data_IF_417165841911
#
_entry.id   IF_417165841911
#
_cell.length_a   1.000
_cell.length_b   1.000
_cell.length_c   1.000
_cell.angle_alpha   90.00
_cell.angle_beta   90.00
_cell.angle_gamma   90.00
#
_symmetry.space_group_name_H-M   'P 1'
#
loop_
_entity.id
_entity.type
_entity.pdbx_description
1 polymer ?
#
# COMPACT_ATOMS: atom_id res chain seq x y z
N UNK A 1 9.56 -15.13 -1.36
CA UNK A 1 8.72 -15.25 -0.29
C UNK A 1 9.13 -13.64 0.88
N UNK A 2 8.71 -12.81 1.51
CA UNK A 2 8.50 -12.26 1.88
C UNK A 2 7.95 -11.83 3.62
N UNK A 3 8.89 -11.63 4.29
CA UNK A 3 8.22 -11.94 5.96
C UNK A 3 8.92 -10.18 6.79
N UNK A 4 7.45 -9.89 7.00
CA UNK A 4 7.28 -8.45 7.28
C UNK A 4 7.77 -8.22 9.09
N UNK A 5 7.79 -7.14 9.74
CA UNK A 5 8.55 -6.67 10.57
C UNK A 5 7.67 -7.81 11.70
N UNK A 6 6.47 -7.90 11.58
CA UNK A 6 5.59 -8.29 12.61
C UNK A 6 5.61 -10.12 12.44
N UNK A 7 5.90 -10.76 11.47
CA UNK A 7 6.19 -12.36 11.09
C UNK A 7 7.78 -12.60 11.94
N UNK A 8 8.25 -11.70 11.83
CA UNK A 8 9.76 -11.66 12.44
C UNK A 8 10.34 -11.22 13.62
N UNK A 9 9.32 -10.86 14.37
CA UNK A 9 9.67 -10.18 15.57
C UNK A 9 10.75 -10.32 17.02
N UNK A 10 10.80 -11.90 17.06
CA UNK A 10 11.68 -12.21 17.90
C UNK A 10 12.29 -13.29 17.20
N UNK A 11 12.83 -14.40 18.07
CA UNK A 11 13.73 -16.06 17.29
C UNK A 11 12.59 -17.14 16.69
N UNK A 12 11.55 -17.30 18.04
CA UNK A 12 10.43 -17.97 17.56
C UNK A 12 9.66 -17.62 16.53
N UNK A 13 9.41 -16.41 16.19
CA UNK A 13 9.22 -15.82 14.46
C UNK A 13 9.47 -15.92 13.72
N UNK A 14 10.64 -16.06 13.75
CA UNK A 14 11.55 -16.19 12.37
C UNK A 14 11.77 -18.27 12.40
N UNK A 15 11.38 -18.63 13.41
CA UNK A 15 11.30 -20.29 13.39
C UNK A 15 10.13 -20.79 12.66
N UNK A 16 8.74 -19.78 13.36
CA UNK A 16 7.63 -20.19 12.42
C UNK A 16 7.65 -20.09 11.16
N UNK A 17 8.39 -18.62 10.56
CA UNK A 17 8.42 -18.27 9.76
C UNK A 17 9.35 -19.06 8.36
N UNK A 18 10.53 -19.71 9.15
CA UNK A 18 11.51 -20.73 8.17
C UNK A 18 10.21 -21.93 8.02
N UNK A 19 9.30 -22.08 8.72
CA UNK A 19 8.39 -23.56 8.45
C UNK A 19 7.60 -23.43 7.36
N UNK A 20 7.33 -21.67 7.29
CA UNK A 20 6.81 -21.83 5.83
C UNK A 20 7.75 -21.78 4.58
N UNK A 21 9.10 -21.39 4.51
CA UNK A 21 10.32 -21.53 3.87
C UNK A 21 10.30 -22.99 3.24
N UNK A 22 10.31 -23.95 4.54
CA UNK A 22 10.61 -25.07 4.70
C UNK A 22 9.84 -26.19 3.97
N UNK A 23 7.93 -25.91 3.86
CA UNK A 23 6.57 -26.21 3.21
C UNK A 23 7.23 -25.82 1.48
N UNK A 24 7.56 -24.63 1.16
CA UNK A 24 7.96 -24.81 -0.40
C UNK A 24 8.66 -25.30 -0.58
N UNK A 25 10.24 -25.27 -0.20
CA UNK A 25 11.67 -26.28 -0.27
C UNK A 25 11.24 -27.77 -0.41
N UNK A 26 10.12 -28.09 0.66
CA UNK A 26 9.91 -29.86 0.60
C UNK A 26 8.72 -30.12 -0.85
N UNK A 27 8.20 -29.06 -1.24
CA UNK A 27 7.15 -29.20 -2.50
C UNK A 27 7.87 -29.14 -3.82
N UNK A 28 9.54 -28.75 -3.77
CA UNK A 28 10.72 -28.79 -4.42
C UNK A 28 10.37 -27.17 -5.26
N UNK A 29 10.02 -26.35 -5.19
CA UNK A 29 9.88 -24.96 -4.88
C UNK A 29 11.24 -24.50 -4.77
N UNK A 30 11.65 -23.93 -5.95
CA UNK A 30 13.23 -22.98 -5.15
C UNK A 30 12.40 -21.53 -4.94
N UNK A 31 13.04 -21.07 -3.89
CA UNK A 31 12.66 -19.96 -2.92
C UNK A 31 14.10 -18.87 -2.71
N UNK A 32 13.55 -17.56 -2.62
CA UNK A 32 14.55 -16.96 -2.30
C UNK A 32 13.47 -16.12 -0.85
N UNK A 33 14.39 -15.76 -0.14
CA UNK A 33 13.40 -14.83 1.21
C UNK A 33 13.69 -13.92 0.67
N UNK A 34 12.73 -12.72 1.60
CA UNK A 34 13.29 -10.74 1.81
C UNK A 34 12.77 -10.58 2.86
N UNK A 35 13.58 -10.22 3.65
CA UNK A 35 13.01 -9.80 5.42
C UNK A 35 12.91 -8.87 5.42
N UNK A 36 12.11 -8.25 6.52
CA UNK A 36 12.12 -7.34 7.54
C UNK A 36 13.03 -6.98 8.31
N UNK A 37 13.62 -5.86 9.10
CA UNK A 37 13.64 -5.53 10.34
C UNK A 37 13.10 -6.23 11.31
N UNK A 38 13.55 -6.54 12.52
CA UNK A 38 12.40 -7.17 13.70
C UNK A 38 11.40 -5.87 14.18
N UNK A 39 10.10 -6.34 14.22
CA UNK A 39 9.02 -5.27 14.77
C UNK A 39 9.51 -4.44 16.10
N UNK A 40 9.46 -3.15 15.21
CA UNK A 40 10.25 -2.20 16.61
C UNK A 40 11.63 -1.43 16.09
N UNK A 41 12.01 -2.59 15.92
CA UNK A 41 14.12 -2.14 15.50
C UNK A 41 14.06 -0.94 14.18
N UNK A 42 13.43 -0.49 13.27
CA UNK A 42 13.59 0.53 12.56
C UNK A 42 13.26 1.53 13.62
N UNK A 43 12.05 1.67 14.13
CA UNK A 43 11.66 3.16 14.51
C UNK A 43 12.79 2.80 15.89
N UNK A 44 13.63 2.15 16.55
CA UNK A 44 14.28 2.16 17.43
C UNK A 44 16.07 2.65 17.10
N UNK A 45 15.97 2.43 15.66
CA UNK A 45 17.34 2.87 14.83
C UNK A 45 17.01 4.19 14.29
N UNK A 46 15.95 4.78 14.24
CA UNK A 46 15.24 6.14 13.94
C UNK A 46 15.81 7.12 14.76
N UNK A 47 14.66 6.61 15.80
CA UNK A 47 15.08 7.32 17.22
C UNK A 47 16.68 7.25 17.70
N UNK A 48 17.50 6.40 17.63
CA UNK A 48 18.74 6.96 18.47
C UNK A 48 19.76 7.97 16.78
N UNK A 49 19.53 7.90 15.79
CA UNK A 49 19.75 8.95 14.61
C UNK A 49 19.09 10.00 15.61
N UNK A 50 17.87 10.31 15.63
CA UNK A 50 17.44 11.66 15.93
C UNK A 50 17.50 12.10 17.68
N UNK A 51 18.01 11.26 18.19
CA UNK A 51 19.05 11.54 19.14
C UNK A 51 20.55 12.06 19.14
N UNK A 52 21.03 11.90 18.18
CA UNK A 52 22.35 12.09 17.89
C UNK A 52 22.61 13.48 16.91
N UNK A 53 21.28 13.34 16.46
CA UNK A 53 21.43 15.23 15.73
C UNK A 53 20.08 15.17 15.06
N UNK A 54 19.39 16.54 15.19
CA UNK A 54 18.50 17.10 14.45
C UNK A 54 18.47 17.35 12.98
N UNK A 55 20.04 17.79 12.22
CA UNK A 55 20.05 18.02 11.43
C UNK A 55 21.39 17.04 10.96
N UNK A 56 20.79 15.54 10.56
CA UNK A 56 21.62 14.57 10.17
C UNK A 56 22.13 14.28 8.41
N UNK A 57 23.12 14.09 8.20
CA UNK A 57 23.55 13.47 6.47
C UNK A 57 22.21 12.32 6.45
N UNK A 58 21.79 11.97 5.42
CA UNK A 58 20.32 11.17 4.78
C UNK A 58 21.18 10.10 4.61
N UNK A 59 22.87 9.95 4.12
CA UNK A 59 23.22 9.23 3.74
C UNK A 59 23.71 7.99 5.02
N UNK A 60 24.49 8.89 6.19
CA UNK A 60 24.65 8.14 7.44
C UNK A 60 23.76 7.79 8.48
N UNK A 61 22.04 8.25 7.75
CA UNK A 61 20.92 7.73 7.95
C UNK A 61 20.75 6.49 7.72
N UNK A 62 20.67 6.50 6.22
CA UNK A 62 20.41 4.99 5.77
C UNK A 62 21.50 3.76 6.19
N UNK A 63 22.60 4.21 6.34
CA UNK A 63 23.53 3.55 6.89
C UNK A 63 23.57 2.81 8.51
N UNK A 64 22.70 3.34 9.02
CA UNK A 64 22.15 3.27 10.79
C UNK A 64 20.80 1.98 10.38
N UNK A 65 20.12 2.48 10.23
CA UNK A 65 18.75 2.23 9.74
C UNK A 65 18.36 0.83 8.91
N UNK A 66 19.49 0.97 7.76
CA UNK A 66 19.27 -0.41 6.80
C UNK A 66 19.85 -1.45 7.69
N UNK A 67 20.46 -1.15 9.12
CA UNK A 67 21.40 -2.30 9.92
C UNK A 67 20.11 -3.32 10.38
N UNK A 68 19.30 -2.98 10.59
CA UNK A 68 18.28 -3.52 11.30
C UNK A 68 17.92 -5.07 10.43
N UNK A 69 17.50 -5.00 8.92
CA UNK A 69 17.68 -6.01 7.97
C UNK A 69 18.43 -7.15 8.10
N UNK A 70 19.70 -6.81 8.25
CA UNK A 70 20.90 -7.16 8.54
C UNK A 70 21.14 -8.24 9.44
N UNK A 71 20.63 -7.83 10.58
CA UNK A 71 20.23 -8.76 11.53
C UNK A 71 19.51 -9.88 11.78
N UNK A 72 18.15 -9.17 11.01
CA UNK A 72 17.21 -10.53 10.21
C UNK A 72 17.15 -11.19 9.46
N UNK A 73 18.08 -11.26 8.54
CA UNK A 73 18.54 -12.07 7.20
C UNK A 73 19.44 -13.09 7.63
N UNK A 74 20.61 -12.72 8.92
CA UNK A 74 21.50 -13.57 9.37
C UNK A 74 21.19 -14.89 10.27
N UNK A 75 19.86 -14.43 11.31
CA UNK A 75 19.27 -15.20 12.16
C UNK A 75 18.06 -16.12 11.08
N UNK A 76 17.54 -15.28 9.91
CA UNK A 76 16.41 -16.45 9.12
C UNK A 76 17.32 -17.66 8.47
N UNK A 77 18.99 -16.91 7.98
CA UNK A 77 19.78 -18.10 7.42
C UNK A 77 20.14 -18.96 8.06
N UNK A 78 20.70 -19.06 9.43
CA UNK A 78 20.66 -19.72 10.64
C UNK A 78 19.64 -20.85 10.69
N UNK A 79 18.81 -20.30 11.06
CA UNK A 79 17.34 -20.88 11.27
C UNK A 79 16.81 -21.89 10.22
N UNK A 80 17.26 -21.65 9.28
CA UNK A 80 16.57 -22.75 7.79
C UNK A 80 18.18 -23.72 7.83
N UNK A 81 19.67 -23.00 7.96
CA UNK A 81 20.07 -23.99 7.74
C UNK A 81 20.42 -25.29 9.13
N UNK A 82 20.42 -24.77 10.55
CA UNK A 82 19.43 -25.85 11.73
C UNK A 82 18.39 -26.99 11.16
N UNK A 83 17.38 -26.19 10.57
CA UNK A 83 16.47 -27.03 9.86
C UNK A 83 16.79 -27.90 8.39
N UNK A 84 18.23 -27.96 8.26
CA UNK A 84 18.90 -28.87 7.18
C UNK A 84 18.49 -28.39 6.05
N UNK A 85 17.94 -26.88 5.51
CA UNK A 85 17.62 -26.10 4.15
C UNK A 85 19.42 -25.57 4.43
N UNK A 86 20.13 -25.52 2.81
CA UNK A 86 21.14 -24.85 2.37
C UNK A 86 20.71 -23.37 2.83
N UNK A 87 21.36 -22.53 3.16
CA UNK A 87 20.73 -21.32 3.52
C UNK A 87 21.89 -19.42 3.21
N UNK A 88 21.69 -19.01 3.36
CA UNK A 88 23.09 -17.71 2.91
C UNK A 88 22.19 -16.31 2.86
N UNK A 89 22.76 -15.67 4.15
CA UNK A 89 22.11 -13.83 4.03
C UNK A 89 22.46 -13.36 3.10
N UNK A 90 22.24 -12.20 2.30
CA UNK A 90 22.91 -11.45 1.19
C UNK A 90 22.13 -9.72 1.68
N UNK A 91 23.02 -9.07 1.88
CA UNK A 91 22.88 -7.88 2.44
C UNK A 91 22.81 -6.83 0.88
N UNK A 92 22.16 -5.77 0.63
CA UNK A 92 21.75 -5.27 -0.51
C UNK A 92 22.96 -4.90 -1.65
N UNK A 93 24.10 -4.97 -1.28
CA UNK A 93 25.72 -4.46 -1.85
C UNK A 93 25.58 -6.16 -2.71
N UNK A 94 25.44 -6.77 -1.79
CA UNK A 94 25.97 -8.78 -1.77
C UNK A 94 25.44 -9.25 -3.32
N UNK A 95 23.82 -8.71 -3.02
CA UNK A 95 23.05 -8.96 -4.52
C UNK A 95 22.33 -7.49 -4.86
N UNK A 96 23.21 -6.86 -5.65
CA UNK A 96 23.20 -5.48 -5.78
C UNK A 96 22.17 -5.17 -6.32
N UNK A 97 20.88 -4.92 -5.41
CA UNK A 97 19.97 -3.51 -5.85
C UNK A 97 20.27 -2.31 -6.15
N UNK A 98 20.29 -1.90 -7.02
CA UNK A 98 20.64 -0.36 -7.17
C UNK A 98 19.69 0.46 -7.58
N UNK A 99 20.05 1.62 -6.84
CA UNK A 99 18.67 2.29 -6.84
C UNK A 99 19.82 3.94 -6.75
N UNK A 100 18.60 4.74 -7.25
CA UNK A 100 19.14 6.18 -7.45
C UNK A 100 19.49 6.60 -5.67
N UNK A 101 19.88 8.13 -5.84
CA UNK A 101 21.05 8.97 -4.59
C UNK A 101 19.55 9.52 -3.94
N UNK A 102 18.38 9.32 -3.95
CA UNK A 102 17.40 9.93 -2.90
C UNK A 102 17.29 9.05 -1.70
N UNK A 103 18.61 9.19 -0.81
CA UNK A 103 18.36 8.92 0.81
C UNK A 103 17.12 8.74 1.53
N UNK A 104 16.95 7.85 2.00
CA UNK A 104 15.75 7.79 3.04
C UNK A 104 14.50 7.48 2.23
N UNK A 105 14.86 7.64 0.84
CA UNK A 105 13.10 7.26 -0.15
C UNK A 105 13.93 7.09 -1.79
N UNK A 106 14.75 5.91 -1.67
CA UNK A 106 15.51 5.91 -2.90
C UNK A 106 14.73 4.88 -3.86
N UNK A 107 15.03 5.07 -5.16
CA UNK A 107 14.24 4.02 -6.23
C UNK A 107 15.10 2.99 -6.47
N UNK A 108 14.12 1.87 -6.91
CA UNK A 108 15.18 0.45 -7.42
C UNK A 108 14.91 1.00 -8.98
N UNK A 109 16.44 1.16 -9.67
CA UNK A 109 16.87 0.68 -10.64
C UNK A 109 16.94 -0.12 -11.36
N UNK A 110 17.30 -1.54 -10.84
CA UNK A 110 18.15 -2.52 -11.37
C UNK A 110 18.50 -3.51 -9.78
N UNK A 111 18.41 -4.71 -10.62
CA UNK A 111 19.20 -5.60 -9.87
C UNK A 111 19.80 -6.60 -10.66
N UNK A 112 20.67 -6.79 -10.03
CA UNK A 112 21.42 -8.66 -10.81
C UNK A 112 21.30 -9.58 -10.13
N UNK A 113 20.61 -10.47 -10.91
CA UNK A 113 20.19 -11.85 -10.28
C UNK A 113 20.81 -12.68 -10.06
N UNK A 114 22.37 -12.50 -11.13
CA UNK A 114 23.03 -14.09 -11.13
C UNK A 114 23.45 -14.62 -9.93
N UNK A 115 23.69 -14.27 -8.80
CA UNK A 115 24.15 -14.83 -7.71
C UNK A 115 22.85 -15.28 -7.00
N UNK A 116 21.51 -14.85 -7.09
CA UNK A 116 20.21 -15.18 -6.48
C UNK A 116 20.38 -16.61 -7.20
N UNK A 117 19.96 -16.71 -8.65
CA UNK A 117 19.26 -17.70 -9.84
C UNK A 117 21.02 -18.78 -9.34
N UNK A 118 22.08 -18.59 -9.38
CA UNK A 118 23.26 -19.40 -9.10
C UNK A 118 22.97 -20.19 -7.67
N UNK A 119 22.71 -19.52 -6.64
CA UNK A 119 22.37 -20.37 -5.41
C UNK A 119 21.10 -21.12 -5.65
N UNK A 120 20.03 -20.43 -5.65
CA UNK A 120 18.62 -21.35 -6.40
C UNK A 120 19.00 -22.77 -7.04
N UNK A 121 19.50 -22.34 -7.99
CA UNK A 121 19.75 -23.49 -8.78
C UNK A 121 20.89 -24.20 -7.95
N UNK A 122 21.31 -24.05 -7.24
CA UNK A 122 22.27 -25.23 -6.40
C UNK A 122 21.36 -25.59 -5.30
N UNK A 123 20.31 -25.68 -5.05
CA UNK A 123 19.34 -25.82 -3.93
C UNK A 123 19.51 -25.01 -2.75
N UNK A 124 20.03 -24.17 -2.94
CA UNK A 124 20.39 -23.15 -1.78
C UNK A 124 19.02 -21.91 -1.32
N UNK A 125 18.90 -21.73 -0.21
CA UNK A 125 17.80 -20.18 0.09
C UNK A 125 18.80 -19.24 0.39
N UNK A 126 18.27 -18.52 -0.52
CA UNK A 126 19.48 -16.92 -0.56
C UNK A 126 18.10 -16.05 0.73
N UNK A 127 18.48 -15.93 1.11
CA UNK A 127 17.97 -14.41 2.63
C UNK A 127 18.44 -13.08 2.23
N UNK A 128 17.83 -12.71 1.64
CA UNK A 128 18.19 -10.99 0.99
C UNK A 128 17.81 -9.97 2.30
N UNK A 129 18.21 -9.21 2.79
CA UNK A 129 17.61 -7.91 3.15
C UNK A 129 17.03 -7.39 2.34
N UNK A 130 15.30 -7.03 3.19
CA UNK A 130 14.82 -5.96 1.81
C UNK A 130 14.78 -4.15 2.52
N UNK A 131 14.18 -3.52 2.17
CA UNK A 131 14.60 -2.08 2.70
C UNK A 131 15.53 -1.53 1.91
N UNK A 132 16.25 -2.37 1.88
CA UNK A 132 17.96 -1.59 1.43
C UNK A 132 18.08 -2.15 -0.06
N UNK A 133 19.20 -1.41 -0.27
CA UNK A 133 20.18 -0.86 -2.13
C UNK A 133 21.29 -0.01 -1.91
N UNK A 134 21.59 -0.17 -3.10
CA UNK A 134 22.92 0.75 -3.22
C UNK A 134 22.68 1.48 -3.92
N UNK A 135 23.53 2.73 -4.27
CA UNK A 135 23.76 3.53 -5.40
C UNK A 135 25.07 3.38 -5.92
N UNK A 136 24.85 3.02 -7.38
CA UNK A 136 25.61 2.24 -8.28
C UNK A 136 27.31 2.74 -8.16
N UNK A 137 27.07 4.45 -8.53
CA UNK A 137 28.31 5.00 -8.16
C UNK A 137 28.87 5.03 -7.43
N UNK A 138 28.46 4.99 -6.03
CA UNK A 138 29.16 5.66 -4.88
C UNK A 138 29.25 4.07 -3.95
N UNK A 139 28.90 3.17 -4.23
CA UNK A 139 28.34 1.94 -3.34
C UNK A 139 27.79 2.18 -1.83
N UNK A 140 27.28 3.19 -1.33
CA UNK A 140 26.84 3.39 -0.72
C UNK A 140 24.89 2.80 -0.59
N UNK A 141 24.76 2.80 0.73
CA UNK A 141 23.90 1.80 0.98
C UNK A 141 22.76 3.20 1.22
N UNK A 142 21.04 2.80 0.27
CA UNK A 142 20.48 3.37 0.75
C UNK A 142 18.85 2.70 1.15
N UNK A 143 18.21 3.19 1.64
CA UNK A 143 16.73 2.65 2.44
C UNK A 143 15.83 3.79 1.11
N UNK A 144 14.86 2.25 1.00
CA UNK A 144 13.44 2.45 -0.02
C UNK A 144 12.44 3.24 0.76
N UNK A 145 12.58 3.63 1.92
CA UNK A 145 11.53 4.79 2.98
C UNK A 145 10.62 3.28 3.23
N UNK A 146 9.04 4.22 3.23
CA UNK A 146 7.84 3.06 3.99
C UNK A 146 7.52 2.09 3.22
N UNK A 147 7.34 0.95 3.38
CA UNK A 147 6.71 -0.47 2.98
C UNK A 147 8.17 -1.18 1.92
N UNK A 148 9.50 -0.25 2.24
CA UNK A 148 10.29 -0.70 0.99
C UNK A 148 10.72 -2.20 1.14
N UNK A 149 10.27 -2.84 2.28
CA UNK A 149 11.01 -4.37 1.95
C UNK A 149 9.76 -5.35 1.30
N UNK A 150 8.33 -4.81 0.80
CA UNK A 150 7.37 -5.01 0.50
C UNK A 150 7.96 -5.06 -1.38
N UNK A 151 8.11 -3.56 -1.36
CA UNK A 151 9.33 -3.36 -3.25
C UNK A 151 10.08 -4.13 -3.22
N UNK A 152 10.95 -4.42 -2.15
CA UNK A 152 12.32 -5.15 -2.26
C UNK A 152 12.28 -6.54 -3.03
N UNK A 153 10.67 -7.40 -2.25
CA UNK A 153 10.23 -8.61 -2.22
C UNK A 153 9.74 -8.57 -3.91
N UNK A 154 9.28 -7.61 -4.26
CA UNK A 154 9.05 -7.67 -5.56
C UNK A 154 9.56 -7.25 -6.71
N UNK A 155 10.43 -6.73 -6.41
CA UNK A 155 11.48 -6.22 -7.51
C UNK A 155 12.86 -7.30 -7.70
N UNK A 156 12.61 -8.38 -6.47
CA UNK A 156 13.49 -9.36 -6.22
C UNK A 156 13.06 -10.56 -7.23
N UNK A 157 11.51 -10.68 -6.73
CA UNK A 157 10.97 -11.79 -7.50
C UNK A 157 11.16 -11.10 -9.07
N UNK A 158 10.76 -10.02 -9.46
CA UNK A 158 10.77 -9.95 -10.91
C UNK A 158 12.22 -9.84 -11.71
N UNK A 159 13.10 -9.55 -10.83
CA UNK A 159 14.50 -10.39 -11.55
C UNK A 159 14.69 -11.70 -11.89
N UNK A 160 14.65 -12.31 -10.65
CA UNK A 160 14.59 -14.25 -10.43
C UNK A 160 13.81 -14.46 -11.39
N UNK A 161 12.75 -14.12 -12.48
CA UNK A 161 11.70 -14.42 -12.80
C UNK A 161 10.77 -15.32 -11.56
N UNK A 162 10.39 -14.72 -10.76
CA UNK A 162 9.39 -15.84 -9.95
C UNK A 162 8.06 -15.94 -10.32
N UNK A 163 7.15 -17.04 -9.93
CA UNK A 163 5.80 -17.50 -10.75
C UNK A 163 5.41 -16.95 -9.53
N UNK A 164 5.76 -16.42 -8.38
CA UNK A 164 4.45 -15.73 -7.64
C UNK A 164 5.49 -14.78 -6.42
N UNK A 165 5.33 -14.26 -5.97
CA UNK A 165 6.06 -13.21 -4.36
C UNK A 165 4.82 -13.51 -3.60
N UNK A 166 5.35 -14.60 -2.48
CA UNK A 166 3.96 -14.32 -1.30
C UNK A 166 4.87 -13.51 -0.51
N UNK A 167 3.77 -12.60 -0.04
CA UNK A 167 3.98 -11.50 1.37
C UNK A 167 3.46 -11.62 2.58
N UNK A 168 3.92 -12.49 3.52
CA UNK A 168 3.84 -12.72 5.09
C UNK A 168 3.66 -11.43 5.59
N UNK A 169 2.28 -11.32 6.32
CA UNK A 169 1.83 -10.56 6.98
C UNK A 169 1.66 -10.67 8.58
N UNK A 170 0.78 -10.07 9.14
CA UNK A 170 -0.23 -10.00 10.63
C UNK A 170 -1.57 -10.51 9.80
N UNK A 171 -2.13 -10.26 8.70
CA UNK A 171 -3.14 -10.91 7.95
C UNK A 171 -3.26 -11.70 7.29
N UNK A 172 -4.48 -12.50 6.84
CA UNK A 172 -4.42 -14.15 6.29
C UNK A 172 -4.91 -13.54 5.20
N UNK A 173 -4.85 -12.07 4.42
CA UNK A 173 -5.18 -11.56 2.95
C UNK A 173 -6.43 -10.37 3.06
N UNK A 174 -6.55 -9.91 1.55
CA UNK A 174 -7.03 -8.94 1.67
C UNK A 174 -9.04 -9.35 1.43
N UNK A 175 -9.58 -8.60 2.69
CA UNK A 175 -10.97 -8.59 2.97
C UNK A 175 -11.59 -7.39 2.51
N UNK A 176 -13.20 -7.94 1.60
CA UNK A 176 -14.37 -7.38 1.41
C UNK A 176 -14.65 -5.60 2.27
N UNK A 177 -14.16 -5.95 3.48
CA UNK A 177 -13.61 -4.31 4.31
C UNK A 177 -13.51 -4.80 5.23
N UNK A 178 -12.36 -3.47 5.82
CA UNK A 178 -12.07 -3.77 7.23
C UNK A 178 -12.86 -5.11 8.29
N UNK A 179 -12.68 -5.79 8.83
CA UNK A 179 -13.21 -6.96 9.61
C UNK A 179 -13.37 -6.84 11.21
N UNK A 180 -13.02 -5.50 11.90
CA UNK A 180 -12.96 -4.58 12.90
C UNK A 180 -14.34 -3.61 12.87
N UNK A 181 -14.70 -3.16 11.28
CA UNK A 181 -15.11 -2.48 11.01
C UNK A 181 -16.75 -3.47 10.84
N UNK A 182 -16.49 -4.09 10.22
CA UNK A 182 -17.76 -5.36 9.47
C UNK A 182 -17.32 -6.68 10.30
N UNK A 183 -17.93 -7.59 10.79
CA UNK A 183 -17.28 -9.19 11.24
C UNK A 183 -17.62 -9.90 10.22
N UNK A 184 -18.67 -9.36 9.28
CA UNK A 184 -19.09 -10.26 8.13
C UNK A 184 -18.18 -10.08 6.87
N UNK A 185 -16.78 -9.01 6.93
CA UNK A 185 -16.20 -9.24 6.13
C UNK A 185 -15.60 -10.51 5.29
N UNK A 186 -15.33 -10.66 4.75
CA UNK A 186 -14.86 -11.68 3.48
C UNK A 186 -13.70 -12.04 3.09
N UNK A 187 -12.85 -12.48 3.50
CA UNK A 187 -11.40 -12.55 2.46
C UNK A 187 -11.85 -12.82 0.99
N UNK A 188 -11.16 -12.40 0.45
CA UNK A 188 -10.93 -12.05 -1.02
C UNK A 188 -10.32 -13.10 -1.53
N UNK A 189 -10.24 -14.50 -2.58
CA UNK A 189 -9.70 -15.36 -3.14
C UNK A 189 -8.52 -14.09 -3.86
N UNK A 190 -9.10 -14.18 -4.82
CA UNK A 190 -8.68 -13.22 -5.82
C UNK A 190 -8.77 -11.34 -6.24
N UNK A 191 -7.69 -10.78 -6.01
CA UNK A 191 -8.28 -9.13 -6.60
C UNK A 191 -7.20 -8.52 -7.77
N UNK A 192 -7.94 -7.72 -8.31
CA UNK A 192 -6.94 -7.37 -9.35
C UNK A 192 -6.21 -6.98 -9.07
N UNK A 193 -4.79 -6.46 -9.80
CA UNK A 193 -3.88 -5.22 -9.15
C UNK A 193 -4.38 -3.69 -9.21
N UNK A 194 -5.05 -3.15 -9.95
CA UNK A 194 -6.29 -1.89 -10.07
C UNK A 194 -7.10 -2.09 -8.96
N UNK A 195 -7.55 -2.96 -8.48
CA UNK A 195 -8.30 -2.70 -7.32
C UNK A 195 -7.64 -2.50 -6.16
N UNK A 196 -6.58 -3.78 -6.28
CA UNK A 196 -5.50 -3.82 -4.93
C UNK A 196 -4.97 -2.77 -4.73
N UNK A 197 -4.60 -1.63 -5.90
CA UNK A 197 -3.83 -0.20 -5.83
C UNK A 197 -4.91 0.55 -5.29
N UNK A 198 -6.34 1.24 -5.60
CA UNK A 198 -7.45 1.57 -5.39
C UNK A 198 -7.40 1.25 -3.42
N UNK A 199 -7.89 -0.02 -3.48
CA UNK A 199 -7.92 -0.39 -1.65
C UNK A 199 -6.62 -0.01 -1.17
N UNK A 200 -5.47 -0.19 -1.10
CA UNK A 200 -4.47 0.17 -0.91
C UNK A 200 -3.99 1.92 -0.54
N UNK A 201 -4.72 2.84 -1.80
CA UNK A 201 -4.85 4.06 -1.49
C UNK A 201 -5.99 4.46 -0.41
N UNK A 202 -6.85 3.50 -0.61
CA UNK A 202 -8.05 4.30 0.57
C UNK A 202 -7.85 3.62 1.72
N UNK A 203 -6.83 3.38 2.11
CA UNK A 203 -7.16 2.90 3.75
C UNK A 203 -6.94 0.87 3.75
N UNK A 204 -6.71 0.37 3.26
CA UNK A 204 -6.30 -1.10 3.08
C UNK A 204 -5.04 -1.12 3.47
N UNK A 205 -4.94 -0.98 4.58
CA UNK A 205 -3.22 -0.88 4.64
C UNK A 205 -2.67 -2.42 4.78
N UNK A 206 -2.76 -3.27 4.18
CA UNK A 206 -2.47 -4.70 3.81
C UNK A 206 -0.88 -4.35 2.94
N UNK A 207 -1.01 -4.03 1.76
CA UNK A 207 0.15 -3.99 0.85
C UNK A 207 0.57 -2.16 0.63
N UNK A 208 1.38 -2.22 0.13
CA UNK A 208 2.46 -0.83 0.45
C UNK A 208 1.55 -0.42 -1.44
N UNK A 209 1.37 0.83 -1.55
CA UNK A 209 0.98 0.96 -3.13
C UNK A 209 2.38 0.74 -3.88
N UNK A 210 3.55 0.98 -3.95
CA UNK A 210 4.71 0.98 -4.59
C UNK A 210 4.87 -0.77 -4.81
N UNK A 211 4.68 -1.26 -3.95
CA UNK A 211 4.96 -2.88 -4.00
C UNK A 211 3.52 -3.05 -5.25
N UNK A 212 2.56 -3.42 -5.40
CA UNK A 212 1.65 -3.57 -5.98
C UNK A 212 1.99 -2.56 -7.26
N UNK A 213 2.03 -1.50 -7.62
CA UNK A 213 2.72 -0.99 -9.23
C UNK A 213 3.49 -1.36 -9.70
N UNK A 214 4.77 -1.83 -8.83
CA UNK A 214 5.57 -3.04 -9.07
C UNK A 214 5.47 -3.88 -9.58
N UNK A 215 4.45 -4.77 -8.91
CA UNK A 215 3.87 -6.08 -9.37
C UNK A 215 3.14 -5.97 -10.35
N UNK A 216 2.13 -4.99 -10.33
CA UNK A 216 1.71 -5.03 -11.94
C UNK A 216 2.77 -4.40 -13.37
N UNK A 217 3.55 -3.48 -12.84
CA UNK A 217 4.24 -3.33 -14.26
C UNK A 217 4.87 -4.41 -14.44
N UNK A 218 5.96 -5.35 -13.76
CA UNK A 218 6.80 -6.48 -13.68
C UNK A 218 5.92 -7.82 -14.01
N UNK A 219 4.41 -7.52 -14.21
CA UNK A 219 3.18 -8.86 -13.57
C UNK A 219 3.85 -9.93 -12.73
N UNK A 220 4.24 -9.69 -11.51
CA UNK A 220 4.98 -10.43 -10.49
C UNK A 220 3.21 -10.68 -9.60
N UNK A 221 2.83 -12.30 -10.11
CA UNK A 221 1.41 -12.27 -8.85
C UNK A 221 1.91 -12.43 -7.48
N UNK A 222 0.95 -11.68 -6.72
CA UNK A 222 1.89 -11.37 -5.54
C UNK A 222 0.31 -12.55 -4.46
N UNK A 223 0.75 -13.04 -3.37
CA UNK A 223 0.18 -13.84 -2.52
C UNK A 223 0.07 -13.27 -1.30
N UNK A 224 -1.00 -12.35 -0.49
CA UNK A 224 -0.65 -12.21 1.03
C UNK A 224 -1.38 -13.15 1.61
N UNK A 225 -0.18 -13.16 2.45
CA UNK A 225 -0.83 -14.51 3.80
C UNK A 225 -0.11 -14.64 4.76
N UNK A 226 -1.29 -14.77 5.79
CA UNK A 226 -0.60 -14.59 7.14
C UNK A 226 0.51 -15.62 7.64
N UNK A 227 1.77 -15.36 8.53
CA UNK A 227 2.48 -15.79 9.24
C UNK A 227 1.80 -16.60 10.09
N UNK A 228 0.48 -16.41 10.45
CA UNK A 228 0.21 -17.23 11.88
C UNK A 228 -0.21 -18.28 11.55
N UNK A 229 -0.75 -18.55 10.33
CA UNK A 229 -1.27 -19.81 10.22
C UNK A 229 -0.39 -21.18 10.49
N UNK A 230 -1.01 -22.30 10.15
CA UNK A 230 -0.08 -23.28 10.62
C UNK A 230 0.21 -23.92 9.37
N UNK A 231 1.34 -23.81 8.76
CA UNK A 231 2.40 -24.14 7.81
C UNK A 231 2.01 -25.40 7.00
N UNK A 232 1.73 -26.80 7.76
CA UNK A 232 1.26 -28.16 8.00
C UNK A 232 0.02 -28.27 7.13
N UNK A 233 -0.62 -27.14 7.48
CA UNK A 233 -2.69 -27.13 7.45
C UNK A 233 -2.85 -26.94 6.10
N UNK A 234 -3.49 -28.13 5.18
CA UNK A 234 -4.16 -28.34 3.99
C UNK A 234 -5.44 -27.18 3.92
N UNK A 235 -5.58 -25.75 3.60
CA UNK A 235 -5.96 -25.17 3.06
C UNK A 235 -7.00 -25.29 1.95
N UNK A 236 -8.28 -25.37 2.18
CA UNK A 236 -8.90 -25.68 0.37
C UNK A 236 -9.79 -24.33 0.09
N UNK A 237 -9.39 -23.90 -1.28
CA UNK A 237 -10.20 -23.23 -1.94
C UNK A 237 -11.58 -23.52 -1.94
N UNK A 238 -12.42 -22.32 -1.75
CA UNK A 238 -13.86 -22.44 -1.83
C UNK A 238 -14.33 -23.61 -2.86
N UNK A 239 -14.05 -23.91 -3.65
CA UNK A 239 -14.08 -25.34 -4.57
C UNK A 239 -13.90 -26.61 -4.18
N UNK A 240 -13.26 -26.40 -3.24
CA UNK A 240 -12.73 -27.81 -2.04
C UNK A 240 -11.12 -28.12 -3.04
N UNK A 241 -10.69 -27.51 -3.77
CA UNK A 241 -9.18 -27.79 -4.50
C UNK A 241 -8.45 -27.48 -3.75
N UNK A 242 -6.74 -28.14 -3.90
CA UNK A 242 -6.30 -27.57 -2.79
C UNK A 242 -5.52 -25.80 -3.51
N UNK A 243 -6.12 -24.64 -2.85
CA UNK A 243 -5.49 -23.61 -2.99
C UNK A 243 -4.81 -22.93 -1.85
N UNK A 244 -3.91 -21.67 -2.50
CA UNK A 244 -3.36 -20.86 -2.65
C UNK A 244 -3.82 -20.77 -1.06
N UNK A 245 -3.17 -20.72 0.34
CA UNK A 245 -3.95 -19.70 1.33
C UNK A 245 -3.39 -18.21 0.91
N UNK A 246 -4.99 -17.19 1.07
CA UNK A 246 -4.16 -16.00 1.09
C UNK A 246 -5.46 -15.73 0.28
N UNK A 247 -4.86 -14.14 -0.24
CA UNK A 247 -5.18 -13.08 -1.66
C UNK A 247 -4.81 -13.46 -2.75
N UNK A 248 -4.63 -14.20 -3.53
CA UNK A 248 -4.17 -13.78 -4.90
C UNK A 248 -4.26 -12.49 -5.54
N UNK A 249 -3.46 -11.20 -6.08
CA UNK A 249 -3.11 -10.48 -6.20
C UNK A 249 -2.61 -10.14 -8.20
N UNK A 250 -3.67 -10.42 -9.08
CA UNK A 250 -3.10 -10.75 -10.50
C UNK A 250 -3.52 -10.18 -11.21
N UNK A 251 -3.37 -9.77 -12.61
CA UNK A 251 -3.83 -9.39 -13.75
C UNK A 251 -5.29 -9.40 -13.95
N UNK A 252 -6.22 -8.59 -14.00
CA UNK A 252 -8.02 -8.40 -14.16
C UNK A 252 -8.29 -9.76 -15.13
N UNK A 253 -7.57 -10.06 -15.91
CA UNK A 253 -7.76 -11.05 -17.32
C UNK A 253 -7.69 -12.69 -16.46
N UNK A 254 -6.67 -12.29 -15.47
CA UNK A 254 -6.64 -13.95 -14.77
C UNK A 254 -8.33 -13.75 -13.82
N UNK A 255 -8.99 -13.69 -13.54
CA UNK A 255 -10.67 -13.32 -13.05
C UNK A 255 -11.56 -13.39 -13.89
N UNK A 256 -12.02 -14.92 -14.00
CA UNK A 256 -13.26 -15.26 -14.91
C UNK A 256 -14.25 -14.75 -14.09
N UNK A 257 -14.63 -14.45 -12.88
CA UNK A 257 -16.11 -13.76 -12.79
C UNK A 257 -15.97 -12.79 -11.97
N UNK A 258 -16.12 -11.79 -12.71
CA UNK A 258 -15.69 -10.09 -12.02
C UNK A 258 -16.80 -9.72 -10.74
N UNK A 259 -16.84 -9.56 -9.81
CA UNK A 259 -18.17 -9.26 -8.78
C UNK A 259 -17.82 -7.49 -9.53
N UNK A 260 -19.21 -6.80 -9.85
CA UNK A 260 -19.16 -5.64 -9.72
C UNK A 260 -18.48 -4.50 -8.84
N UNK A 261 -18.63 -5.15 -7.24
CA UNK A 261 -17.80 -4.45 -6.09
C UNK A 261 -17.07 -5.56 -5.59
N UNK A 262 -16.30 -5.11 -5.51
CA UNK A 262 -15.31 -6.17 -4.74
C UNK A 262 -14.62 -5.86 -3.08
N UNK A 263 -14.80 -4.18 -2.89
CA UNK A 263 -14.74 -4.05 -1.44
C UNK A 263 -15.12 -2.46 -1.31
N UNK A 264 -15.18 -2.39 -0.08
CA UNK A 264 -15.81 -1.18 0.95
C UNK A 264 -14.23 -1.09 1.77
N UNK A 265 -13.86 0.41 1.26
CA UNK A 265 -12.56 0.91 1.87
C UNK A 265 -13.41 1.92 2.51
N UNK A 266 -12.65 2.57 3.58
CA UNK A 266 -12.58 3.69 4.49
C UNK A 266 -11.31 4.33 5.12
N UNK A 267 -11.30 5.49 4.64
CA UNK A 267 -10.14 6.67 4.87
C UNK A 267 -10.77 7.58 5.93
N UNK A 268 -10.24 7.82 7.10
CA UNK A 268 -10.93 9.01 8.35
C UNK A 268 -10.19 10.20 8.16
N UNK A 269 -9.91 11.19 8.82
CA UNK A 269 -9.80 12.09 9.25
C UNK A 269 -9.20 12.83 7.78
N UNK A 270 -10.05 13.06 7.28
CA UNK A 270 -9.86 14.04 6.00
C UNK A 270 -10.62 15.16 6.30
N UNK A 271 -9.84 16.02 5.60
CA UNK A 271 -10.91 17.59 5.98
C UNK A 271 -10.85 18.09 4.65
N UNK A 272 -12.06 18.78 4.44
CA UNK A 272 -12.64 19.51 2.80
C UNK A 272 -11.99 21.12 3.09
N UNK A 273 -11.43 21.40 1.79
CA UNK A 273 -10.92 23.03 1.73
C UNK A 273 -12.09 23.55 0.31
N UNK A 274 -12.68 24.57 0.60
CA UNK A 274 -13.25 24.86 -0.68
C UNK A 274 -12.36 26.88 -1.43
N UNK A 275 -12.38 27.12 -1.88
CA UNK A 275 -11.83 27.89 -2.46
C UNK A 275 -13.14 29.03 -3.62
N UNK A 276 -13.91 29.45 -2.66
CA UNK A 276 -14.96 30.21 -3.98
C UNK A 276 -14.70 31.61 -4.44
N UNK A 277 -15.49 31.36 -5.61
CA UNK A 277 -15.30 32.62 -6.86
C UNK A 277 -13.77 32.70 -6.87
N UNK A 278 -12.85 31.96 -7.29
CA UNK A 278 -12.01 31.92 -8.21
C UNK A 278 -11.72 32.72 -9.27
N UNK A 279 -11.06 33.10 -9.64
CA UNK A 279 -10.96 33.30 -11.05
C UNK A 279 -10.98 32.97 -12.08
N UNK A 280 -11.60 32.30 -12.86
CA UNK A 280 -11.37 31.18 -13.80
C UNK A 280 -10.37 31.85 -14.87
N UNK A 281 -9.35 31.34 -14.73
CA UNK A 281 -8.35 31.44 -16.07
C UNK A 281 -7.55 30.32 -16.49
N UNK A 282 -6.87 30.29 -17.40
CA UNK A 282 -6.27 29.31 -17.66
C UNK A 282 -4.48 29.05 -16.72
N UNK A 283 -4.12 28.11 -15.80
CA UNK A 283 -3.15 28.11 -14.88
C UNK A 283 -3.97 28.17 -13.48
N UNK A 284 -4.99 28.69 -13.01
CA UNK A 284 -5.28 28.33 -11.72
C UNK A 284 -5.03 27.52 -11.18
N UNK A 285 -5.41 26.31 -11.56
CA UNK A 285 -5.66 24.79 -10.72
C UNK A 285 -4.43 24.83 -10.43
N UNK A 286 -2.94 25.52 -11.66
CA UNK A 286 -1.78 24.58 -11.48
C UNK A 286 -1.10 25.49 -10.45
N UNK A 287 -1.58 27.02 -10.12
CA UNK A 287 -1.29 27.97 -9.12
C UNK A 287 -1.31 27.49 -7.85
N UNK A 288 -2.97 26.47 -7.53
CA UNK A 288 -3.40 26.66 -6.11
C UNK A 288 -2.83 25.15 -5.84
N UNK A 289 -2.86 24.32 -6.60
CA UNK A 289 -2.21 23.06 -6.17
C UNK A 289 -0.77 23.23 -6.30
N UNK A 290 -0.19 23.92 -7.26
CA UNK A 290 1.23 24.00 -7.09
C UNK A 290 1.73 24.89 -5.50
N UNK A 291 1.45 25.70 -5.44
CA UNK A 291 1.47 26.45 -3.95
C UNK A 291 1.59 25.50 -2.87
N UNK A 292 0.36 24.60 -2.67
CA UNK A 292 0.36 23.40 -1.56
C UNK A 292 1.66 22.09 -1.84
N UNK A 293 1.43 21.37 -3.37
CA UNK A 293 2.74 20.54 -3.62
C UNK A 293 4.23 21.41 -3.10
N UNK A 294 4.40 22.63 -3.36
CA UNK A 294 5.99 23.36 -2.89
C UNK A 294 5.81 22.78 -1.22
N UNK A 295 4.89 22.95 -0.37
CA UNK A 295 4.96 22.35 0.64
C UNK A 295 4.59 21.13 0.80
N UNK A 296 4.81 20.28 0.05
CA UNK A 296 4.74 18.74 0.31
C UNK A 296 3.15 18.26 1.17
N UNK A 297 2.04 18.96 0.88
CA UNK A 297 0.90 18.90 0.91
C UNK A 297 0.07 17.95 -0.17
N UNK A 298 -0.48 17.03 0.13
CA UNK A 298 -0.61 16.08 -0.58
C UNK A 298 -2.51 16.07 -0.81
N UNK A 299 -2.74 16.75 -1.99
CA UNK A 299 -4.51 16.78 -1.88
C UNK A 299 -5.30 15.72 -2.57
N UNK A 300 -6.68 15.35 -2.35
CA UNK A 300 -7.21 14.17 -3.28
C UNK A 300 -8.50 14.98 -3.36
N UNK A 301 -9.76 14.30 -3.83
CA UNK A 301 -11.20 14.82 -3.93
C UNK A 301 -11.57 15.83 -4.74
N UNK A 302 -10.46 16.22 -5.82
CA UNK A 302 -10.82 17.56 -6.80
C UNK A 302 -12.06 18.00 -7.20
N UNK A 303 -12.36 18.67 -7.01
CA UNK A 303 -13.88 19.26 -7.54
C UNK A 303 -13.78 20.48 -7.73
N UNK A 304 -13.98 20.79 -9.20
CA UNK A 304 -13.88 22.18 -9.86
C UNK A 304 -15.38 22.58 -10.49
N UNK A 305 -16.51 23.58 -10.37
CA UNK A 305 -17.54 23.72 -10.71
C UNK A 305 -17.19 25.36 -11.46
N UNK A 306 -17.63 25.00 -12.55
CA UNK A 306 -17.30 26.89 -13.29
C UNK A 306 -18.66 27.64 -13.25
N UNK A 307 -19.03 28.71 -12.67
CA UNK A 307 -19.70 29.88 -12.86
C UNK A 307 -20.92 29.28 -14.03
N UNK A 308 -22.45 30.12 -13.93
CA UNK A 308 -22.67 30.18 -15.47
C UNK A 308 -21.81 31.11 -16.26
N UNK A 309 -22.11 32.30 -15.62
CA UNK A 309 -21.05 33.00 -17.08
C UNK A 309 -19.31 32.87 -17.25
N UNK A 310 -19.03 31.85 -16.31
CA UNK A 310 -17.32 31.60 -17.06
C UNK A 310 -16.50 32.44 -16.08
N UNK A 311 -17.32 33.07 -15.49
CA UNK A 311 -15.77 34.52 -14.83
C UNK A 311 -15.14 33.60 -13.70
N UNK A 312 -16.06 32.84 -12.95
CA UNK A 312 -15.41 32.43 -11.39
C UNK A 312 -15.36 30.80 -11.50
N UNK A 313 -15.08 30.20 -10.64
CA UNK A 313 -15.14 28.77 -9.98
C UNK A 313 -15.18 28.58 -8.64
N UNK A 314 -15.84 27.37 -7.97
CA UNK A 314 -15.34 27.03 -7.02
C UNK A 314 -14.58 25.69 -7.21
N UNK A 315 -13.12 25.61 -6.32
CA UNK A 315 -12.44 24.83 -6.70
C UNK A 315 -12.54 24.23 -4.96
N UNK A 316 -13.27 22.53 -4.89
CA UNK A 316 -13.06 22.02 -3.14
C UNK A 316 -11.92 20.89 -3.37
N UNK A 317 -11.39 20.67 -2.64
CA UNK A 317 -10.45 19.52 -2.26
C UNK A 317 -10.63 18.99 -1.14
N UNK A 318 -10.00 17.75 -0.74
CA UNK A 318 -9.89 17.48 0.31
C UNK A 318 -7.76 17.08 0.87
N UNK A 319 -7.70 17.47 2.08
CA UNK A 319 -6.18 17.41 2.81
C UNK A 319 -6.34 16.38 4.02
N UNK A 320 -5.64 15.85 4.32
CA UNK A 320 -5.35 15.07 5.71
C UNK A 320 -5.71 16.09 7.09
N UNK A 321 -6.36 15.85 8.00
CA UNK A 321 -6.88 17.00 9.13
C UNK A 321 -5.77 17.40 9.53
N UNK A 322 -4.90 16.98 9.47
CA UNK A 322 -3.50 17.17 9.78
C UNK A 322 -2.57 18.35 9.02
N UNK A 323 -2.96 18.22 7.97
CA UNK A 323 -2.05 19.71 7.19
C UNK A 323 -3.24 20.67 6.84
N UNK A 324 -4.61 20.21 7.85
CA UNK A 324 -5.88 21.67 6.92
C UNK A 324 -5.09 23.01 7.41
N UNK A 325 -4.62 23.20 8.48
CA UNK A 325 -4.17 24.65 8.85
C UNK A 325 -3.15 25.32 8.52
N UNK A 326 -2.30 24.66 7.67
CA UNK A 326 -1.14 24.56 6.93
C UNK A 326 -1.37 25.39 5.82
N UNK A 327 -2.59 24.36 4.72
CA UNK A 327 -3.08 24.52 4.06
C UNK A 327 -3.73 25.85 3.60
N UNK A 328 -4.42 26.41 4.30
CA UNK A 328 -5.02 27.26 4.69
C UNK A 328 -3.87 28.88 4.68
N UNK A 329 -3.28 28.65 5.38
CA UNK A 329 -1.76 29.53 5.55
C UNK A 329 -1.12 29.61 4.13
N UNK A 330 -1.24 28.45 3.29
CA UNK A 330 -0.03 28.41 2.47
C UNK A 330 -1.35 29.13 1.24
N UNK A 331 -2.48 28.59 1.18
CA UNK A 331 -3.29 29.40 0.02
C UNK A 331 -3.98 30.83 0.72
N UNK A 332 -3.50 31.22 2.01
CA UNK A 332 -3.72 33.05 1.77
C UNK A 332 -2.72 33.70 1.25
N UNK A 333 -1.40 32.77 1.78
CA UNK A 333 -0.35 33.46 1.10
C UNK A 333 -0.17 33.96 -0.64
N UNK A 334 -0.87 32.48 -0.76
CA UNK A 334 -0.65 32.43 -2.59
C UNK A 334 -1.75 33.58 -2.90
N UNK A 335 -2.91 33.96 -2.20
CA UNK A 335 -3.98 34.97 -2.54
C UNK A 335 -3.25 36.00 -2.31
N UNK A 336 -2.69 36.50 -1.05
CA UNK A 336 -1.94 38.31 -0.81
C UNK A 336 -0.56 38.52 -1.72
N UNK A 337 0.14 37.35 -2.43
CA UNK A 337 0.82 37.53 -3.13
C UNK A 337 0.37 37.86 -4.88
N UNK A 338 -0.67 37.39 -4.51
CA UNK A 338 -1.66 37.69 -5.96
C UNK A 338 -1.38 36.38 -6.95
N UNK A 339 -0.56 35.30 -6.83
CA UNK A 339 -0.67 34.22 -6.97
C UNK A 339 -1.99 33.62 -8.20
N UNK A 340 -2.77 33.62 -6.78
CA UNK A 340 -4.38 33.01 -6.76
C UNK A 340 -5.31 33.87 -6.05
N UNK A 341 -5.93 34.11 -7.17
CA UNK A 341 -7.31 35.06 -7.05
C UNK A 341 -8.50 34.04 -6.43
N UNK A 342 -8.59 34.42 -5.38
CA UNK A 342 -10.27 34.20 -4.65
C UNK A 342 -11.12 34.92 -3.92
N UNK A 343 -12.62 34.70 -3.73
CA UNK A 343 -13.43 35.65 -2.84
C UNK A 343 -13.16 35.82 -1.31
N UNK A 344 -12.83 33.82 -0.88
CA UNK A 344 -13.36 33.09 0.10
C UNK A 344 -12.40 31.80 0.22
N UNK A 345 -12.14 31.33 1.55
CA UNK A 345 -11.83 29.93 2.11
C UNK A 345 -12.63 29.50 2.54
N UNK A 346 -13.11 28.52 2.31
CA UNK A 346 -14.53 27.65 3.70
C UNK A 346 -13.77 26.35 3.80
N UNK A 347 -13.70 25.71 4.85
CA UNK A 347 -13.64 24.40 5.08
C UNK A 347 -14.41 23.80 6.20
N UNK A 348 -13.93 22.61 6.46
CA UNK A 348 -14.20 21.93 7.79
C UNK A 348 -12.94 20.58 7.77
N UNK A 349 -13.10 20.15 9.31
CA UNK A 349 -12.13 18.81 9.40
C UNK A 349 -13.26 18.26 10.13
N UNK A 350 -12.77 16.36 10.69
CA UNK A 350 -13.65 15.30 10.98
C UNK A 350 -14.16 14.80 9.31
N UNK A 351 -13.79 14.75 8.22
CA UNK A 351 -14.27 14.03 7.27
C UNK A 351 -14.00 12.56 7.50
N UNK A 352 -14.72 11.59 6.90
CA UNK A 352 -14.28 10.49 6.51
C UNK A 352 -14.61 10.28 4.86
N UNK A 353 -13.74 9.60 3.81
CA UNK A 353 -13.64 9.45 2.76
C UNK A 353 -13.93 8.02 2.62
N UNK A 354 -14.96 7.23 2.35
CA UNK A 354 -15.74 6.18 1.88
C UNK A 354 -16.31 5.61 0.65
N UNK A 355 -15.56 4.76 0.01
CA UNK A 355 -14.86 4.23 -1.50
C UNK A 355 -15.74 2.82 -1.75
N UNK A 356 -16.52 2.41 -2.67
CA UNK A 356 -16.83 1.17 -3.09
C UNK A 356 -15.66 1.12 -4.22
N UNK A 357 -15.03 -0.18 -4.50
CA UNK A 357 -14.29 -0.58 -5.30
C UNK A 357 -14.56 -1.86 -6.00
N UNK A 358 -14.19 -1.63 -7.32
CA UNK A 358 -14.43 -2.90 -8.47
C UNK A 358 -14.51 -2.89 -9.71
N UNK A 359 -13.31 -3.75 -10.36
CA UNK A 359 -13.56 -3.67 -11.59
C UNK A 359 -14.81 -3.94 -12.57
N UNK A 360 -15.32 -4.35 -12.36
CA UNK A 360 -16.58 -4.67 -12.17
C UNK A 360 -17.55 -3.41 -12.80
N UNK A 361 -17.66 -2.21 -12.77
CA UNK A 361 -18.28 -1.00 -11.99
C UNK A 361 -18.41 -0.88 -13.57
N UNK A 362 -17.21 -1.04 -13.99
CA UNK A 362 -16.66 -0.29 -15.99
C UNK A 362 -17.90 -0.26 -16.59
N UNK A 363 -18.33 -1.47 -16.56
CA UNK A 363 -19.38 -1.99 -17.45
C UNK A 363 -21.17 -1.87 -17.11
N UNK A 364 -21.33 -1.31 -15.45
CA UNK A 364 -22.28 -1.48 -15.07
C UNK A 364 -22.60 -0.09 -14.13
N UNK A 365 -24.09 0.51 -15.07
CA UNK A 365 -24.69 1.89 -14.80
C UNK A 365 -25.45 1.50 -13.54
N UNK A 366 -25.34 2.37 -13.05
CA UNK A 366 -26.08 2.82 -11.14
C UNK A 366 -25.76 2.27 -10.32
N UNK A 367 -24.02 1.75 -10.28
CA UNK A 367 -22.91 1.56 -8.95
C UNK A 367 -23.26 2.58 -8.22
N UNK A 368 -22.83 4.02 -8.68
CA UNK A 368 -23.04 5.45 -7.99
C UNK A 368 -24.67 5.67 -7.24
N UNK A 369 -25.76 5.38 -8.25
CA UNK A 369 -26.69 5.81 -7.61
C UNK A 369 -27.12 4.41 -6.68
N UNK A 370 -26.61 3.65 -6.85
CA UNK A 370 -27.13 2.25 -5.91
C UNK A 370 -26.19 2.75 -4.38
N UNK A 371 -24.73 3.29 -4.14
CA UNK A 371 -24.22 3.69 -2.77
C UNK A 371 -24.76 4.81 -2.43
N UNK A 372 -25.65 6.16 -3.30
CA UNK A 372 -26.10 7.39 -2.85
C UNK A 372 -27.20 6.61 -1.79
N UNK A 373 -28.32 6.23 -2.80
CA UNK A 373 -29.28 5.27 -2.19
C UNK A 373 -29.31 4.57 -1.05
N UNK A 374 -28.40 3.87 -1.22
CA UNK A 374 -28.23 3.08 0.66
C UNK A 374 -27.53 3.76 1.45
N UNK A 375 -26.59 5.27 1.21
CA UNK A 375 -26.04 6.10 1.94
C UNK A 375 -27.56 7.05 2.88
N UNK A 376 -28.44 7.56 1.73
CA UNK A 376 -29.54 8.15 2.30
C UNK A 376 -30.85 7.18 2.70
N UNK A 377 -30.91 6.23 2.67
CA UNK A 377 -31.88 5.03 3.54
C UNK A 377 -31.25 5.29 4.42
N UNK A 378 -29.77 5.23 5.30
CA UNK A 378 -29.29 6.05 6.89
C UNK A 378 -29.16 7.29 7.10
N UNK A 379 -29.70 8.06 6.34
CA UNK A 379 -30.00 9.29 6.75
C UNK A 379 -28.65 10.31 7.00
N UNK A 380 -27.70 9.23 5.94
CA UNK A 380 -26.22 9.59 5.73
C UNK A 380 -25.98 10.87 4.83
N UNK A 381 -25.49 11.51 4.98
CA UNK A 381 -25.17 13.18 4.12
C UNK A 381 -24.10 13.05 3.11
N UNK A 382 -23.90 13.34 2.14
CA UNK A 382 -23.04 13.17 1.00
C UNK A 382 -22.49 14.42 1.14
N UNK A 383 -21.11 15.25 1.09
CA UNK A 383 -20.46 16.35 1.04
C UNK A 383 -19.52 16.65 -0.01
N UNK A 384 -19.09 15.60 -0.53
CA UNK A 384 -17.99 15.34 -1.77
C UNK A 384 -18.40 14.40 -2.81
N UNK A 385 -18.38 13.89 -4.03
CA UNK A 385 -18.64 12.84 -4.63
C UNK A 385 -17.39 12.99 -5.82
N UNK A 386 -16.22 11.76 -5.88
CA UNK A 386 -15.28 11.67 -6.75
C UNK A 386 -15.84 9.94 -7.72
N UNK A 387 -15.25 10.34 -8.65
CA UNK A 387 -15.62 8.92 -9.82
C UNK A 387 -14.33 8.21 -10.72
N UNK A 388 -14.17 7.23 -10.42
CA UNK A 388 -13.26 6.55 -11.55
C UNK A 388 -13.78 5.33 -12.11
N UNK A 389 -13.14 4.81 -13.31
CA UNK A 389 -13.76 3.90 -13.66
C UNK A 389 -13.99 2.26 -13.21
N UNK A 390 -13.23 2.14 -12.12
CA UNK A 390 -13.37 1.41 -10.55
C UNK A 390 -13.67 1.61 -9.47
N UNK A 391 -14.20 2.96 -9.45
CA UNK A 391 -14.15 3.45 -8.15
C UNK A 391 -15.31 4.79 -7.87
N UNK A 392 -16.22 4.53 -6.83
CA UNK A 392 -16.73 5.55 -6.69
C UNK A 392 -16.50 6.45 -4.97
N UNK A 393 -16.34 7.32 -5.11
CA UNK A 393 -16.29 7.54 -3.67
C UNK A 393 -16.90 9.20 -2.77
N UNK A 394 -17.42 8.82 -1.43
CA UNK A 394 -17.93 10.12 -0.88
C UNK A 394 -17.02 10.54 0.12
N UNK A 395 -17.44 11.99 0.66
CA UNK A 395 -17.13 12.86 1.81
C UNK A 395 -18.09 12.50 2.66
N UNK A 396 -18.03 11.96 3.59
CA UNK A 396 -19.36 12.18 4.92
C UNK A 396 -18.57 12.21 5.81
N UNK A 397 -19.17 12.75 7.01
CA UNK A 397 -18.65 13.22 8.31
C UNK A 397 -18.50 11.41 9.09
N UNK A 398 -17.24 12.37 10.09
CA UNK A 398 -16.66 11.08 10.35
C UNK A 398 -17.53 10.32 11.70
N UNK A 399 -18.60 10.68 12.04
CA UNK A 399 -19.33 9.78 13.35
C UNK A 399 -20.09 8.77 12.28
N UNK A 400 -20.34 8.94 10.89
CA UNK A 400 -21.32 7.65 10.38
C UNK A 400 -20.59 6.97 9.52
N UNK A 401 -19.05 7.22 9.15
CA UNK A 401 -18.29 6.23 8.76
C UNK A 401 -18.32 4.71 8.47
N UNK A 402 -18.60 4.03 9.92
CA UNK A 402 -18.81 2.54 10.05
C UNK A 402 -20.05 2.50 9.68
N UNK A 403 -21.27 3.33 10.01
CA UNK A 403 -22.88 2.67 9.52
C UNK A 403 -22.47 2.72 8.09
N UNK A 404 -21.83 3.74 7.45
CA UNK A 404 -21.83 3.84 5.65
C UNK A 404 -21.18 2.67 5.18
N UNK A 405 -19.61 2.09 6.28
CA UNK A 405 -19.45 1.05 5.53
C UNK A 405 -20.43 -0.20 5.80
N UNK A 406 -20.90 -0.29 6.72
CA UNK A 406 -21.92 -1.83 6.90
C UNK A 406 -22.86 -1.29 5.91
N UNK A 407 -23.39 -0.62 5.90
CA UNK A 407 -24.57 -0.18 4.98
C UNK A 407 -24.28 -0.78 3.12
N UNK A 408 -23.12 -0.13 2.75
CA UNK A 408 -22.84 -0.34 1.70
C UNK A 408 -22.48 -2.06 1.34
N UNK A 409 -21.44 -2.48 2.40
CA UNK A 409 -20.92 -3.86 2.48
C UNK A 409 -22.34 -5.07 2.37
N UNK A 410 -23.00 -4.84 3.05
CA UNK A 410 -24.23 -4.88 3.47
C UNK A 410 -25.54 -4.85 1.48
N UNK A 411 -25.69 -3.45 1.85
CA UNK A 411 -25.98 -3.08 0.08
C UNK A 411 -25.60 -3.94 -1.25
N UNK A 412 -24.38 -4.05 -1.16
CA UNK A 412 -23.74 -4.73 -2.20
C UNK A 412 -23.27 -6.50 -1.86
N UNK A 413 -23.91 -7.17 -1.23
CA UNK A 413 -24.12 -8.11 -0.88
C UNK A 413 -22.31 -9.06 -0.50
N UNK A 414 -21.63 -8.20 -0.04
CA UNK A 414 -20.64 -8.44 0.32
C UNK A 414 -20.45 -9.59 1.48
N UNK A 415 -21.69 -9.37 2.11
CA UNK A 415 -21.69 -10.29 3.35
C UNK A 415 -22.38 -11.48 2.72
N UNK A 416 -22.65 -11.74 1.22
CA UNK A 416 -23.29 -13.02 1.46
C UNK A 416 -22.33 -14.17 1.08
N UNK A 417 -22.08 -15.28 1.28
CA UNK A 417 -21.63 -16.43 0.42
C UNK A 417 -21.47 -16.29 -1.19
N UNK A 418 -20.10 -16.61 -1.55
CA UNK A 418 -20.21 -16.22 -2.84
C UNK A 418 -20.99 -17.51 -3.31
N UNK A 419 -21.46 -16.97 -4.29
CA UNK A 419 -22.67 -17.83 -5.32
C UNK A 419 -21.93 -18.89 -5.88
#
# INVERSE_FOLDING_TARGET
MKFGGTSVATVERIRQAARHVKREVDAGNQVVVVVSAMSGKTNELVGWVNESSRLHDAREYDAVVASGENVTAGLMAIVLSEMGIPSRSFQGWQVPIYTDDSHGAARIEDIDPTELNTRMGAGWVPVVTGFQGIVKKTGRVTTLGRGGSDTSAVAVAAAVKADRCDIYTDVDGVYTTDPRIDPRAKRLNRIAFEEMLEMASLGAKVLMIRSVEMAMAHKVRLVVRSTFDDPEAVQLAPDGTPGVPGTLVCDEEEIMEKAIVSGVTLARSEAKITLRDVKDRPGVAAAVFGALADESIVVDMIVQNISEDGSVTDITFTVPDSEYDKAQRVLEAARSSGAVEYARITGSKGGAKVSVVGVGMRNHAGVAASMFKALADKGINIQLITTSEIKTSVLIDDEYAELAVRALHTYYGLDKPAA
#
